data_IF_472571406003
#
_entry.id   IF_472571406003
#
_cell.length_a   1.000
_cell.length_b   1.000
_cell.length_c   1.000
_cell.angle_alpha   90.00
_cell.angle_beta   90.00
_cell.angle_gamma   90.00
#
_symmetry.space_group_name_H-M   'P 1'
#
loop_
_entity.id
_entity.type
_entity.pdbx_description
1 polymer ?
#
# COMPACT_ATOMS: atom_id res chain seq x y z
N UNK A 1 -10.37 -23.25 10.46
CA UNK A 1 -10.32 -22.62 9.35
C UNK A 1 -10.63 -20.52 9.79
N UNK A 2 -9.34 -19.64 8.85
CA UNK A 2 -9.62 -18.66 9.36
C UNK A 2 -10.96 -18.19 9.04
N UNK A 3 -11.68 -17.15 9.61
CA UNK A 3 -12.40 -16.61 9.58
C UNK A 3 -12.62 -15.56 8.00
N UNK A 4 -14.05 -15.94 7.00
CA UNK A 4 -14.10 -15.65 5.61
C UNK A 4 -13.43 -14.37 5.56
N UNK A 5 -13.15 -13.25 6.36
CA UNK A 5 -13.07 -12.20 6.43
C UNK A 5 -11.33 -11.62 6.23
N UNK A 6 -10.47 -13.05 6.86
CA UNK A 6 -9.22 -12.22 6.99
C UNK A 6 -8.59 -12.87 5.88
N UNK A 7 -9.18 -14.31 5.32
CA UNK A 7 -8.96 -14.78 3.60
C UNK A 7 -8.81 -13.63 2.40
N UNK A 8 -10.12 -12.96 2.38
CA UNK A 8 -10.53 -12.02 1.82
C UNK A 8 -9.53 -10.99 1.65
N UNK A 9 -9.31 -10.56 3.25
CA UNK A 9 -7.90 -9.11 2.99
C UNK A 9 -6.87 -9.99 2.60
N UNK A 10 -6.43 -10.91 3.02
CA UNK A 10 -5.00 -11.74 1.97
C UNK A 10 -5.00 -12.07 1.17
N UNK A 11 -6.08 -11.65 0.51
CA UNK A 11 -6.42 -12.07 -1.04
C UNK A 11 -6.19 -10.54 -2.01
N UNK A 12 -6.49 -9.65 -1.10
CA UNK A 12 -6.36 -8.36 -1.65
C UNK A 12 -5.14 -7.33 -1.88
N UNK A 13 -4.39 -8.07 -0.48
CA UNK A 13 -2.71 -7.81 -0.69
C UNK A 13 -2.17 -8.59 -1.66
N UNK A 14 -2.48 -9.69 -1.60
CA UNK A 14 -1.47 -10.72 -3.04
C UNK A 14 -2.11 -10.17 -4.45
N UNK A 15 -2.99 -9.45 -4.65
CA UNK A 15 -3.75 -8.57 -5.67
C UNK A 15 -3.30 -7.66 -5.92
N UNK A 16 -2.43 -6.37 -5.06
CA UNK A 16 -1.44 -5.33 -5.26
C UNK A 16 -0.37 -6.20 -5.35
N UNK A 17 0.03 -6.74 -4.27
CA UNK A 17 1.31 -7.39 -4.84
C UNK A 17 1.14 -7.79 -6.47
N UNK A 18 0.87 -8.33 -6.67
CA UNK A 18 0.66 -8.98 -8.17
C UNK A 18 0.35 -7.52 -8.95
N UNK A 19 -0.17 -6.73 -8.67
CA UNK A 19 -0.10 -5.13 -9.40
C UNK A 19 1.09 -4.91 -9.60
N UNK A 20 1.78 -4.64 -8.22
CA UNK A 20 2.80 -3.59 -8.18
C UNK A 20 4.25 -4.45 -9.04
N UNK A 21 3.88 -6.09 -8.93
CA UNK A 21 5.21 -6.51 -9.96
C UNK A 21 4.97 -6.58 -11.51
N UNK A 22 3.81 -6.09 -11.83
CA UNK A 22 3.67 -6.03 -13.26
C UNK A 22 4.24 -4.89 -13.47
N UNK A 23 4.74 -3.61 -12.91
CA UNK A 23 4.93 -2.32 -13.25
C UNK A 23 5.98 -2.69 -12.29
N UNK A 24 6.83 -3.79 -12.49
CA UNK A 24 8.13 -3.34 -12.44
C UNK A 24 8.62 -3.74 -10.50
N UNK A 25 7.75 -3.41 -9.97
CA UNK A 25 8.25 -3.13 -8.59
C UNK A 25 8.90 -4.68 -7.40
N UNK A 26 9.88 -4.81 -6.69
CA UNK A 26 9.88 -5.72 -6.00
C UNK A 26 9.11 -5.16 -4.64
N UNK A 27 8.15 -6.54 -4.30
CA UNK A 27 7.25 -6.54 -3.54
C UNK A 27 7.82 -7.51 -1.94
N UNK A 28 7.39 -6.98 -1.02
CA UNK A 28 7.69 -7.61 0.21
C UNK A 28 6.29 -7.23 0.86
N UNK A 29 5.62 -8.55 2.05
CA UNK A 29 4.92 -8.58 2.45
C UNK A 29 4.87 -8.80 4.15
N UNK A 30 3.91 -7.98 4.75
CA UNK A 30 4.12 -8.32 6.19
C UNK A 30 4.19 -9.11 6.79
N UNK A 31 4.21 -10.02 7.38
CA UNK A 31 3.79 -11.64 7.62
C UNK A 31 2.89 -11.60 9.19
N UNK A 32 1.80 -11.55 9.04
CA UNK A 32 1.28 -11.57 9.66
C UNK A 32 0.43 -10.22 10.57
N UNK A 33 0.42 -9.67 9.72
CA UNK A 33 -0.35 -8.06 10.31
C UNK A 33 0.41 -7.51 11.53
N UNK A 34 1.81 -7.49 12.20
CA UNK A 34 1.85 -7.18 13.30
C UNK A 34 2.21 -5.90 12.92
N UNK A 35 2.30 -5.20 11.83
CA UNK A 35 2.65 -3.50 11.63
C UNK A 35 1.39 -3.05 11.05
N UNK A 36 1.12 -1.59 11.06
CA UNK A 36 0.21 -1.20 10.00
C UNK A 36 0.74 -0.85 9.09
N UNK A 37 1.37 -1.81 8.31
CA UNK A 37 1.95 -1.53 6.78
C UNK A 37 1.74 -3.06 6.19
N UNK A 38 0.96 -3.63 5.39
CA UNK A 38 0.75 -4.80 4.76
C UNK A 38 1.88 -4.96 3.38
N UNK A 39 2.24 -3.92 2.75
CA UNK A 39 3.09 -4.10 1.94
C UNK A 39 4.69 -2.88 1.53
N UNK A 40 5.74 -3.38 1.71
CA UNK A 40 6.62 -2.40 0.89
C UNK A 40 6.99 -2.86 -0.50
N UNK A 41 6.97 -2.31 -1.46
CA UNK A 41 7.30 -2.12 -2.83
C UNK A 41 8.55 -1.59 -3.00
N UNK A 42 9.35 -1.51 -3.85
CA UNK A 42 10.37 -0.63 -3.90
C UNK A 42 11.19 -0.90 -5.68
N UNK A 43 11.60 -0.21 -6.37
CA UNK A 43 12.26 -0.09 -7.67
C UNK A 43 13.25 1.12 -7.62
N UNK A 44 13.77 1.11 -8.28
CA UNK A 44 14.93 2.37 -8.63
C UNK A 44 14.73 3.59 -8.50
N UNK A 45 15.17 4.50 -7.14
CA UNK A 45 14.47 5.84 -6.91
C UNK A 45 13.36 5.65 -6.37
N UNK A 46 12.32 4.98 -6.06
CA UNK A 46 11.31 4.89 -5.24
C UNK A 46 11.06 3.79 -4.33
N UNK A 47 10.14 4.29 -3.04
CA UNK A 47 9.71 2.98 -2.26
C UNK A 47 8.39 3.02 -2.11
N UNK A 48 7.62 2.29 -2.04
CA UNK A 48 6.27 2.66 -1.71
C UNK A 48 5.67 1.60 -0.35
N UNK A 49 4.84 2.30 0.79
CA UNK A 49 4.75 1.72 2.08
C UNK A 49 3.24 1.98 1.72
N UNK A 50 2.71 0.89 1.60
CA UNK A 50 1.16 0.30 1.81
C UNK A 50 0.70 0.06 2.61
N UNK A 51 -0.30 0.44 2.68
CA UNK A 51 -1.52 -0.23 3.47
C UNK A 51 -2.75 -0.48 2.87
N UNK A 52 -3.57 -1.44 2.40
CA UNK A 52 -4.36 -2.06 1.85
C UNK A 52 -6.03 -1.85 2.80
N UNK A 53 -6.85 -1.44 2.18
CA UNK A 53 -8.30 -1.28 2.95
C UNK A 53 -9.00 -1.39 1.79
N UNK A 54 -10.03 -2.39 2.07
CA UNK A 54 -11.00 -3.04 1.01
C UNK A 54 -12.14 -1.38 1.00
N UNK A 55 -12.20 -1.33 1.64
CA UNK A 55 -13.43 -0.18 1.67
C UNK A 55 -12.46 1.48 1.92
N UNK A 56 -11.58 1.74 1.70
CA UNK A 56 -10.87 2.68 1.05
C UNK A 56 -10.89 3.52 2.59
N UNK A 57 -11.20 3.54 3.82
CA UNK A 57 -11.16 4.06 4.66
C UNK A 57 -9.90 3.44 5.72
N UNK A 58 -8.75 4.28 5.99
CA UNK A 58 -7.92 4.31 6.60
C UNK A 58 -7.56 4.94 7.71
N UNK A 59 -7.80 4.38 9.63
CA UNK A 59 -8.17 4.72 10.52
C UNK A 59 -7.27 5.91 11.20
N UNK A 60 -7.28 7.19 11.42
CA UNK A 60 -5.82 8.06 11.52
C UNK A 60 -4.93 7.22 12.57
N UNK A 61 -4.99 6.48 13.66
CA UNK A 61 -3.86 5.49 14.00
C UNK A 61 -2.79 5.44 12.93
N UNK A 62 -3.77 4.38 12.21
CA UNK A 62 -2.76 3.33 10.97
C UNK A 62 -2.39 4.35 9.64
N UNK A 63 -2.38 5.63 9.96
CA UNK A 63 -2.54 6.83 8.44
C UNK A 63 -1.24 7.17 9.28
N UNK A 64 -1.10 7.72 10.50
CA UNK A 64 0.14 8.25 11.17
C UNK A 64 0.96 7.37 10.73
N UNK A 65 0.71 6.18 11.36
CA UNK A 65 2.28 5.09 11.17
C UNK A 65 2.53 4.44 9.63
N UNK A 66 1.76 4.84 8.73
CA UNK A 66 2.12 4.57 7.28
C UNK A 66 2.93 5.40 6.85
N UNK A 67 2.35 7.08 6.99
CA UNK A 67 3.46 8.24 6.99
C UNK A 67 4.81 8.35 7.71
N UNK A 68 4.43 8.25 9.02
CA UNK A 68 5.59 7.75 9.77
C UNK A 68 6.57 6.82 9.00
N UNK A 69 6.61 5.64 8.61
CA UNK A 69 7.17 4.84 8.28
C UNK A 69 7.80 5.30 7.03
N UNK A 70 7.12 6.08 6.13
CA UNK A 70 7.51 6.51 4.99
C UNK A 70 8.15 7.64 5.16
N UNK A 71 8.23 8.24 5.71
CA UNK A 71 9.24 9.68 6.71
C UNK A 71 10.61 9.10 7.37
N UNK A 72 11.00 7.82 6.65
CA UNK A 72 12.21 7.25 7.46
C UNK A 72 13.14 7.55 5.85
N UNK A 73 12.52 6.91 4.86
CA UNK A 73 13.35 6.74 3.43
C UNK A 73 12.88 8.00 2.61
N UNK A 74 14.17 8.86 2.28
CA UNK A 74 13.65 10.15 1.26
C UNK A 74 12.88 9.94 0.13
N UNK A 75 13.05 8.85 -0.60
CA UNK A 75 12.08 8.29 -1.90
C UNK A 75 10.66 7.42 -1.41
N UNK A 76 10.39 7.38 0.13
CA UNK A 76 9.04 6.14 0.36
C UNK A 76 8.07 6.77 0.10
N UNK A 77 6.80 6.66 -0.55
CA UNK A 77 5.46 7.19 -0.46
C UNK A 77 4.62 6.43 0.34
N UNK A 78 4.20 7.33 1.18
CA UNK A 78 3.07 6.37 1.87
C UNK A 78 1.56 6.43 0.79
N UNK A 79 1.61 5.15 0.63
CA UNK A 79 0.06 4.35 -0.06
C UNK A 79 -0.71 4.03 0.77
N UNK A 80 -2.35 3.97 0.49
CA UNK A 80 -3.87 3.63 0.78
C UNK A 80 -3.99 2.80 -0.39
N UNK A 81 -3.95 1.24 -0.94
CA UNK A 81 -4.45 0.24 -1.42
C UNK A 81 -5.93 0.15 -1.30
N UNK A 82 -6.93 0.09 -2.18
CA UNK A 82 -8.08 0.30 -2.05
C UNK A 82 -9.30 -0.69 -3.00
N UNK A 83 -10.49 -0.35 -2.79
CA UNK A 83 -11.66 -0.89 -4.24
C UNK A 83 -12.44 0.13 -4.10
N UNK A 84 -13.10 0.16 -5.03
CA UNK A 84 -13.27 -0.74 -6.62
C UNK A 84 -12.11 -1.06 -7.26
N UNK A 85 -11.36 -2.40 -7.66
CA UNK A 85 -10.44 -2.26 -8.88
C UNK A 85 -9.16 -2.51 -7.77
N UNK A 86 -7.94 -2.33 -7.62
CA UNK A 86 -6.62 -1.76 -7.21
C UNK A 86 -6.69 -0.40 -7.77
N UNK A 87 -7.24 1.06 -6.77
CA UNK A 87 -6.82 2.24 -6.71
C UNK A 87 -5.69 2.42 -5.40
N UNK A 88 -5.32 3.46 -5.71
CA UNK A 88 -3.69 4.20 -4.87
C UNK A 88 -3.97 4.88 -4.61
N UNK A 89 -3.78 5.72 -3.01
CA UNK A 89 -4.03 7.08 -3.33
C UNK A 89 -2.70 7.61 -2.23
N UNK A 90 -1.87 8.36 -2.60
CA UNK A 90 -0.72 9.11 -1.42
C UNK A 90 -1.31 9.88 -0.46
N UNK A 91 -0.81 9.56 0.56
CA UNK A 91 -1.56 10.24 2.30
C UNK A 91 -0.49 11.49 2.45
N UNK A 92 -1.82 12.42 1.72
CA UNK A 92 -1.05 13.69 2.22
C UNK A 92 -0.70 14.15 3.54
N UNK A 93 -1.60 13.89 4.35
CA UNK A 93 -1.91 14.38 5.76
C UNK A 93 -2.32 13.04 6.68
N UNK A 94 -2.81 13.77 7.72
CA UNK A 94 -3.21 13.01 8.89
C UNK A 94 -4.42 12.64 8.30
N UNK A 95 -5.67 13.27 8.55
CA UNK A 95 -6.52 13.94 8.19
C UNK A 95 -7.72 12.68 7.17
N UNK A 96 -8.91 12.23 7.41
CA UNK A 96 -8.75 11.20 6.53
C UNK A 96 -9.29 11.75 4.84
N UNK A 97 -9.43 12.75 5.00
CA UNK A 97 -9.60 13.23 2.95
C UNK A 97 -8.33 13.82 2.58
N UNK A 98 -7.12 13.47 3.72
CA UNK A 98 -5.47 14.06 3.47
C UNK A 98 -5.44 13.16 2.54
N UNK A 99 -5.76 13.36 1.11
CA UNK A 99 -4.98 11.75 -0.14
C UNK A 99 -5.06 12.74 -1.41
N UNK A 100 -4.08 12.29 -1.96
CA UNK A 100 -4.52 12.36 -3.58
C UNK A 100 -4.29 11.31 -4.54
N UNK A 101 -4.71 11.03 -5.75
CA UNK A 101 -4.65 9.67 -6.59
C UNK A 101 -3.55 9.61 -6.93
N UNK A 102 -3.13 8.40 -6.75
CA UNK A 102 -1.90 7.87 -7.44
C UNK A 102 -1.49 7.02 -8.05
N UNK A 103 -0.77 6.45 -9.09
CA UNK A 103 -0.64 5.76 -9.86
C UNK A 103 0.71 5.42 -10.39
N UNK A 104 1.27 4.05 -10.24
CA UNK A 104 2.38 3.45 -10.39
C UNK A 104 2.63 3.40 -11.86
N UNK A 105 4.10 4.08 -12.21
CA UNK A 105 4.30 4.21 -14.02
C UNK A 105 4.49 2.98 -14.55
N UNK A 106 3.74 3.00 -16.14
CA UNK A 106 4.50 1.85 -16.40
C UNK A 106 5.64 1.38 -16.55
N UNK A 107 5.77 -0.29 -16.45
CA UNK A 107 6.83 -0.77 -16.30
C UNK A 107 7.46 -0.24 -17.70
N UNK A 108 9.35 0.01 -17.43
CA UNK A 108 10.37 0.70 -18.16
C UNK A 108 10.28 -0.83 -19.09
N UNK A 109 10.33 -0.66 -20.45
CA UNK A 109 10.84 -1.54 -21.12
C UNK A 109 12.36 -2.04 -21.63
N UNK A 110 12.95 -2.48 -21.10
CA UNK A 110 14.59 -3.17 -21.14
C UNK A 110 14.63 -2.31 -22.95
#
# INVERSE_FOLDING_TARGET
>A
MPPNHYRAGADFEREVRAHLIRHGYEVIRSAGSKTKVDLLAFKTGQVLVIQCKRNGSLPPAERVEVRRIAALIPTALPLLAARPGITFNMLTGDGPHDRTPWAPDPKETP
#
